data_IF_572639708298
#
_entry.id   IF_572639708298
#
_cell.length_a   1.000
_cell.length_b   1.000
_cell.length_c   1.000
_cell.angle_alpha   90.00
_cell.angle_beta   90.00
_cell.angle_gamma   90.00
#
_symmetry.space_group_name_H-M   'P 1'
#
loop_
_entity.id
_entity.type
_entity.pdbx_description
1 polymer ?
#
# COMPACT_ATOMS: atom_id res chain seq x y z
N UNK A 1 -20.65 -9.46 14.46
CA UNK A 1 -20.13 -9.22 13.47
C UNK A 1 -20.79 -9.91 12.19
N UNK A 2 -21.07 -9.81 11.28
CA UNK A 2 -21.19 -10.36 10.16
C UNK A 2 -19.09 -11.22 9.36
N UNK A 3 -19.82 -12.30 9.03
CA UNK A 3 -18.01 -12.98 8.58
C UNK A 3 -18.21 -12.74 7.11
N UNK A 4 -17.03 -13.04 6.53
CA UNK A 4 -16.96 -13.23 4.76
C UNK A 4 -17.66 -14.46 5.01
N UNK A 5 -18.29 -15.21 3.46
CA UNK A 5 -18.62 -16.40 3.56
C UNK A 5 -18.20 -17.27 1.83
N UNK A 6 -18.39 -16.06 1.32
CA UNK A 6 -17.98 -16.51 -0.45
C UNK A 6 -16.71 -16.18 -0.87
N UNK A 7 -15.67 -15.73 0.12
CA UNK A 7 -13.74 -15.51 -0.27
C UNK A 7 -13.55 -16.83 -0.16
N UNK A 8 -12.55 -16.82 -1.29
CA UNK A 8 -11.56 -17.77 -1.31
C UNK A 8 -10.16 -17.64 -1.00
N UNK A 9 -9.27 -18.46 -1.19
CA UNK A 9 -7.96 -18.41 -0.78
C UNK A 9 -7.48 -18.23 -2.05
N UNK A 10 -6.33 -17.53 -2.35
CA UNK A 10 -5.63 -17.66 -3.83
C UNK A 10 -4.12 -18.22 -3.01
N UNK A 11 -3.64 -18.71 -3.80
CA UNK A 11 -1.75 -19.04 -3.83
C UNK A 11 -1.08 -17.61 -4.64
N UNK A 12 0.32 -17.18 -4.02
CA UNK A 12 1.20 -16.49 -4.69
C UNK A 12 1.34 -16.77 -6.27
N UNK A 13 1.21 -18.30 -6.85
CA UNK A 13 1.47 -18.92 -8.09
C UNK A 13 -0.01 -18.44 -9.04
N UNK A 14 -0.94 -18.57 -8.32
CA UNK A 14 -2.33 -18.37 -8.95
C UNK A 14 -2.25 -17.12 -8.91
N UNK A 15 -2.06 -16.19 -8.10
CA UNK A 15 -2.40 -14.67 -8.08
C UNK A 15 -1.33 -14.19 -9.25
N UNK A 16 -0.48 -14.51 -9.81
CA UNK A 16 0.53 -14.03 -10.55
C UNK A 16 0.14 -14.59 -12.03
N UNK A 17 -0.07 -15.60 -11.86
CA UNK A 17 -0.89 -15.78 -13.80
C UNK A 17 -2.03 -15.59 -13.94
N UNK A 18 -2.90 -15.18 -12.41
CA UNK A 18 -4.16 -14.22 -12.88
C UNK A 18 -3.29 -12.88 -13.33
N UNK A 19 -2.45 -11.80 -12.42
CA UNK A 19 -1.88 -10.89 -13.15
C UNK A 19 -1.21 -11.23 -14.52
N UNK A 20 -0.42 -12.18 -14.94
CA UNK A 20 0.10 -12.26 -16.58
C UNK A 20 -1.14 -11.84 -17.33
N UNK A 21 -2.32 -12.36 -17.35
CA UNK A 21 -3.46 -12.81 -17.78
C UNK A 21 -4.10 -11.14 -18.35
N UNK A 22 -5.24 -11.01 -18.32
CA UNK A 22 -6.01 -9.79 -18.60
C UNK A 22 -5.53 -8.74 -17.21
N UNK A 23 -4.44 -8.18 -17.09
CA UNK A 23 -4.18 -7.40 -16.26
C UNK A 23 -5.75 -5.99 -16.26
N UNK A 24 -6.31 -6.16 -16.50
CA UNK A 24 -7.21 -4.95 -16.69
C UNK A 24 -8.79 -5.61 -16.14
N UNK A 25 -8.70 -7.02 -15.55
CA UNK A 25 -9.86 -7.48 -14.88
C UNK A 25 -9.40 -7.47 -13.18
N UNK A 26 -8.35 -7.31 -12.99
CA UNK A 26 -7.74 -7.80 -11.29
C UNK A 26 -7.67 -6.57 -10.70
N UNK A 27 -8.36 -6.21 -9.23
CA UNK A 27 -8.26 -5.33 -8.49
C UNK A 27 -7.47 -5.35 -7.37
N UNK A 28 -6.10 -5.38 -7.24
CA UNK A 28 -5.36 -5.67 -6.03
C UNK A 28 -5.39 -5.37 -4.86
N UNK A 29 -5.74 -5.08 -3.49
CA UNK A 29 -6.08 -4.69 -2.75
C UNK A 29 -4.94 -4.94 -1.30
N UNK A 30 -4.03 -3.84 -1.24
CA UNK A 30 -3.27 -4.36 -0.08
C UNK A 30 -4.05 -3.56 1.40
N UNK A 31 -3.98 -4.45 2.24
CA UNK A 31 -4.79 -4.57 3.44
C UNK A 31 -4.19 -3.43 4.50
N UNK A 32 -3.03 -3.75 4.21
CA UNK A 32 -2.18 -3.62 5.37
C UNK A 32 -2.06 -1.97 5.99
N UNK A 33 -0.98 -1.45 6.87
CA UNK A 33 -0.96 0.05 7.52
C UNK A 33 -0.88 0.29 6.35
N UNK A 34 -0.54 2.19 6.34
CA UNK A 34 0.16 2.80 5.48
C UNK A 34 1.57 2.90 5.41
N UNK A 35 2.10 2.85 6.42
CA UNK A 35 3.46 2.69 6.48
C UNK A 35 4.45 1.32 6.09
N UNK A 36 3.56 -0.19 6.15
CA UNK A 36 3.64 -1.39 5.50
C UNK A 36 3.86 -1.07 4.27
N UNK A 37 2.91 -0.58 3.59
CA UNK A 37 2.77 -0.69 1.88
C UNK A 37 3.73 0.51 1.36
N UNK A 38 3.93 1.72 1.73
CA UNK A 38 4.85 2.46 1.18
C UNK A 38 6.42 1.64 1.90
N UNK A 39 6.25 0.67 2.70
CA UNK A 39 8.01 0.08 2.76
C UNK A 39 8.27 -0.90 1.59
N UNK A 40 7.14 -1.60 1.24
CA UNK A 40 7.04 -2.79 0.53
C UNK A 40 5.65 -3.14 -0.16
N UNK A 41 5.33 -2.74 -1.18
CA UNK A 41 3.78 -3.80 -1.59
C UNK A 41 4.10 -4.62 -2.72
N UNK A 42 3.01 -5.36 -3.51
CA UNK A 42 2.42 -6.20 -4.74
C UNK A 42 2.42 -4.70 -5.71
N UNK A 43 3.58 -5.07 -6.85
CA UNK A 43 2.85 -4.01 -7.86
C UNK A 43 1.07 -3.77 -8.23
N UNK A 44 0.94 -2.46 -8.33
CA UNK A 44 0.13 -1.87 -8.58
C UNK A 44 -1.47 -2.02 -7.52
N UNK A 45 -1.08 -2.67 -6.60
CA UNK A 45 -1.69 -2.88 -5.41
C UNK A 45 -2.49 -1.47 -4.86
N UNK A 46 -3.78 -1.08 -4.18
CA UNK A 46 -4.50 -0.14 -4.11
C UNK A 46 -4.41 -0.47 -2.14
N UNK A 47 -3.86 0.45 -1.60
CA UNK A 47 -4.32 0.61 -0.29
C UNK A 47 -5.23 0.84 0.14
N UNK A 48 -5.34 0.40 1.09
CA UNK A 48 -7.11 0.42 2.01
C UNK A 48 -6.51 1.28 3.21
N UNK A 49 -4.99 1.03 3.86
CA UNK A 49 -5.08 1.15 4.87
C UNK A 49 -5.58 0.62 6.28
N UNK A 50 -5.10 -0.48 6.54
CA UNK A 50 -5.42 -0.42 8.30
C UNK A 50 -5.17 0.40 9.13
N UNK A 51 -6.65 1.25 9.57
CA UNK A 51 -6.56 1.75 10.49
C UNK A 51 -7.91 1.73 11.28
N UNK A 52 -7.40 2.03 12.76
CA UNK A 52 -9.32 2.27 13.33
C UNK A 52 -10.08 3.11 12.78
N UNK A 53 -9.60 4.42 12.45
CA UNK A 53 -10.53 4.93 12.06
C UNK A 53 -11.22 4.57 10.69
N UNK A 54 -10.23 3.96 9.88
CA UNK A 54 -10.91 3.40 8.52
C UNK A 54 -11.80 2.20 8.93
N UNK A 55 -11.99 1.10 9.51
CA UNK A 55 -12.50 0.29 10.53
C UNK A 55 -13.87 0.40 10.66
N UNK A 56 -13.62 1.96 11.38
CA UNK A 56 -14.61 2.49 11.62
C UNK A 56 -15.79 2.75 11.08
N UNK A 57 -14.92 3.99 9.96
CA UNK A 57 -16.02 4.69 8.84
C UNK A 57 -16.64 3.29 8.03
N UNK A 58 -15.69 2.26 7.51
CA UNK A 58 -16.34 1.25 7.11
C UNK A 58 -17.54 0.51 7.47
N UNK A 59 -17.28 0.40 8.78
CA UNK A 59 -18.17 -0.44 9.67
C UNK A 59 -20.01 0.53 9.78
N UNK A 60 -19.71 2.15 9.97
CA UNK A 60 -20.58 2.77 9.88
C UNK A 60 -21.57 3.59 8.53
N UNK A 61 -20.70 2.77 7.36
CA UNK A 61 -20.93 3.20 6.22
C UNK A 61 -20.67 4.53 5.77
N UNK A 62 -19.45 5.25 6.32
CA UNK A 62 -19.50 6.65 5.85
C UNK A 62 -18.33 6.74 4.56
N UNK A 63 -17.45 5.50 4.66
CA UNK A 63 -16.75 5.44 3.34
C UNK A 63 -17.43 4.08 2.70
N UNK A 64 -17.53 4.10 1.46
CA UNK A 64 -17.92 3.22 0.56
C UNK A 64 -16.85 2.47 -0.24
N UNK A 65 -16.50 1.32 -0.38
CA UNK A 65 -15.50 0.52 -1.46
C UNK A 65 -15.89 1.35 -2.55
N UNK A 66 -16.79 1.52 -2.59
CA UNK A 66 -16.74 1.76 -4.43
C UNK A 66 -15.79 3.12 -4.63
N UNK A 67 -16.43 3.82 -3.38
CA UNK A 67 -15.36 4.97 -3.32
C UNK A 67 -14.09 4.96 -3.76
N UNK A 68 -13.30 4.10 -2.29
CA UNK A 68 -11.97 3.85 -2.33
C UNK A 68 -11.28 3.47 -3.57
N UNK A 69 -12.41 2.65 -4.50
CA UNK A 69 -11.61 2.40 -5.39
C UNK A 69 -11.75 2.50 -6.72
N UNK A 70 -12.21 3.78 -6.80
CA UNK A 70 -12.92 5.00 -7.78
C UNK A 70 -11.67 4.86 -8.98
N UNK A 71 -10.73 4.79 -8.76
CA UNK A 71 -9.43 5.27 -9.59
C UNK A 71 -8.86 3.89 -10.17
N UNK A 72 -8.64 3.21 -9.07
CA UNK A 72 -8.46 1.33 -8.99
C UNK A 72 -9.19 0.67 -10.09
N UNK A 73 -10.51 0.59 -10.11
CA UNK A 73 -11.49 -0.52 -10.24
C UNK A 73 -11.95 0.22 -11.75
N UNK A 74 -11.86 0.50 -12.97
CA UNK A 74 -13.18 0.79 -14.01
C UNK A 74 -14.06 -0.79 -13.36
N UNK A 75 -15.28 -0.13 -13.17
CA UNK A 75 -16.24 -1.14 -13.36
C UNK A 75 -16.84 -1.78 -14.21
N UNK A 76 -15.88 -2.47 -14.88
CA UNK A 76 -16.29 -3.67 -15.40
C UNK A 76 -16.89 -5.19 -14.69
N UNK A 77 -17.91 -5.79 -15.61
CA UNK A 77 -18.35 -6.75 -15.75
C UNK A 77 -17.29 -7.41 -15.32
N UNK A 78 -17.66 -8.71 -14.22
CA UNK A 78 -16.42 -9.92 -14.17
C UNK A 78 -15.02 -9.59 -13.42
N UNK A 79 -15.00 -8.26 -12.88
CA UNK A 79 -14.09 -8.15 -11.86
C UNK A 79 -13.51 -9.15 -10.87
N UNK A 80 -12.11 -9.50 -10.50
CA UNK A 80 -11.37 -10.35 -9.58
C UNK A 80 -10.79 -9.46 -8.75
N UNK A 81 -11.68 -9.56 -7.42
CA UNK A 81 -10.90 -8.92 -6.50
C UNK A 81 -9.82 -9.04 -5.61
N UNK A 82 -8.40 -8.95 -5.49
CA UNK A 82 -7.54 -9.94 -4.56
C UNK A 82 -7.17 -8.65 -3.25
N UNK A 83 -7.32 -9.37 -2.20
CA UNK A 83 -7.02 -8.44 -0.77
C UNK A 83 -5.94 -9.53 -0.09
N UNK A 84 -5.06 -8.61 0.22
CA UNK A 84 -3.79 -9.42 1.03
C UNK A 84 -3.75 -8.77 2.17
N UNK A 85 -3.01 -9.21 3.55
CA UNK A 85 -2.74 -8.71 4.42
C UNK A 85 -1.12 -8.98 5.08
N UNK A 86 -0.71 -8.72 5.60
CA UNK A 86 0.74 -9.29 6.13
C UNK A 86 1.11 -11.15 5.81
N UNK A 87 0.19 -11.59 6.39
CA UNK A 87 0.08 -13.07 6.86
C UNK A 87 -1.06 -13.87 6.41
N UNK A 88 -2.33 -13.61 6.60
CA UNK A 88 -3.12 -13.82 6.94
C UNK A 88 -3.64 -15.27 5.63
N UNK A 89 -3.80 -16.64 5.99
CA UNK A 89 -3.87 -17.71 5.21
C UNK A 89 -5.36 -18.06 4.75
N UNK A 90 -6.16 -17.96 5.62
CA UNK A 90 -7.49 -18.67 5.46
C UNK A 90 -8.63 -17.62 6.21
N UNK A 91 -9.56 -17.09 5.45
CA UNK A 91 -10.75 -16.21 5.33
C UNK A 91 -11.57 -16.67 6.87
N UNK A 92 -11.51 -17.89 6.78
CA UNK A 92 -12.39 -18.99 8.14
C UNK A 92 -11.59 -18.03 9.51
N UNK A 93 -10.51 -17.94 9.40
CA UNK A 93 -9.57 -18.03 10.69
C UNK A 93 -9.70 -16.56 11.14
N UNK A 94 -9.88 -15.61 10.28
CA UNK A 94 -10.17 -14.17 10.88
C UNK A 94 -10.71 -13.80 11.71
N UNK A 95 -9.79 -12.90 13.09
CA UNK A 95 -11.34 -12.72 13.78
C UNK A 95 -12.15 -11.83 13.45
N UNK A 96 -13.83 -11.71 13.82
CA UNK A 96 -15.23 -11.34 13.12
C UNK A 96 -14.79 -9.81 13.25
N UNK A 97 -14.12 -9.16 13.86
CA UNK A 97 -13.76 -7.80 14.13
C UNK A 97 -12.51 -7.42 13.28
N UNK A 98 -11.84 -7.95 12.73
CA UNK A 98 -10.64 -7.43 12.15
C UNK A 98 -10.66 -6.69 11.40
N UNK A 99 -9.61 -5.80 11.03
CA UNK A 99 -10.19 -4.57 9.31
C UNK A 99 -10.23 -5.61 7.98
N UNK A 100 -9.39 -6.74 8.47
CA UNK A 100 -9.44 -7.38 7.18
C UNK A 100 -11.31 -8.29 6.82
N UNK A 101 -11.40 -8.69 8.15
CA UNK A 101 -13.04 -9.77 8.06
C UNK A 101 -13.53 -8.60 7.83
N UNK A 102 -13.96 -6.72 8.12
CA UNK A 102 -14.86 -5.87 7.44
C UNK A 102 -14.73 -5.72 6.35
N UNK A 103 -13.13 -5.53 5.42
CA UNK A 103 -13.03 -5.36 4.05
C UNK A 103 -13.74 -6.11 3.70
N UNK A 104 -13.41 -7.47 3.85
CA UNK A 104 -14.01 -8.70 3.07
C UNK A 104 -15.65 -8.46 2.96
N UNK A 105 -16.02 -8.19 3.91
CA UNK A 105 -17.48 -8.72 3.91
C UNK A 105 -17.99 -7.52 2.93
N UNK A 106 -17.37 -6.29 3.17
CA UNK A 106 -17.72 -4.87 2.43
C UNK A 106 -17.67 -5.13 0.67
N UNK A 107 -16.25 -5.84 0.41
CA UNK A 107 -16.47 -6.33 -0.99
C UNK A 107 -17.23 -7.66 -1.23
N UNK A 108 -17.42 -8.34 -0.75
CA UNK A 108 -18.21 -9.17 -1.14
C UNK A 108 -19.71 -8.54 -1.38
N UNK A 109 -20.03 -7.73 -0.97
CA UNK A 109 -21.71 -6.60 -1.16
C UNK A 109 -21.42 -6.50 -2.24
N UNK A 110 -20.26 -5.88 -2.83
CA UNK A 110 -19.83 -5.20 -3.75
C UNK A 110 -19.40 -6.13 -5.30
N UNK A 111 -18.85 -6.79 -5.16
CA UNK A 111 -18.37 -7.81 -6.08
C UNK A 111 -18.28 -9.32 -6.20
N UNK A 112 -18.42 -10.13 -7.38
CA UNK A 112 -19.14 -11.50 -7.34
C UNK A 112 -17.80 -12.49 -6.87
N UNK A 113 -16.40 -11.88 -7.53
CA UNK A 113 -15.39 -12.41 -7.23
C UNK A 113 -14.44 -11.91 -6.12
N UNK A 114 -14.47 -11.98 -5.24
CA UNK A 114 -13.24 -11.56 -4.04
C UNK A 114 -12.50 -12.61 -3.38
N UNK A 115 -11.24 -13.06 -3.32
CA UNK A 115 -10.23 -13.80 -3.16
C UNK A 115 -9.53 -12.97 -1.97
N UNK A 116 -8.98 -14.32 -0.88
CA UNK A 116 -7.79 -13.76 -0.05
C UNK A 116 -6.59 -14.17 -0.54
N UNK A 117 -5.70 -13.23 -0.67
CA UNK A 117 -4.07 -14.04 -1.32
C UNK A 117 -3.25 -14.83 0.31
N UNK A 118 -3.37 -16.40 -0.01
CA UNK A 118 -3.31 -16.68 0.91
C UNK A 118 -0.97 -16.92 1.60
N UNK A 119 -1.13 -16.77 2.73
CA UNK A 119 0.25 -16.29 3.44
C UNK A 119 0.63 -14.68 3.11
N UNK A 120 -0.36 -14.00 2.63
CA UNK A 120 -0.40 -12.54 2.47
C UNK A 120 0.92 -12.08 1.73
N UNK A 121 1.13 -10.39 2.10
CA UNK A 121 2.57 -9.56 1.54
C UNK A 121 3.83 -10.87 1.67
N UNK A 122 4.05 -11.44 3.11
CA UNK A 122 5.34 -11.77 3.42
C UNK A 122 5.67 -13.20 2.70
N UNK A 123 4.61 -13.89 2.05
CA UNK A 123 5.05 -15.16 1.47
C UNK A 123 5.23 -14.95 0.43
N UNK A 124 4.30 -13.58 -0.74
CA UNK A 124 4.24 -13.36 -1.84
C UNK A 124 5.28 -12.87 -2.43
N UNK A 125 6.42 -11.88 -1.25
CA UNK A 125 7.45 -11.34 -1.82
C UNK A 125 8.77 -12.06 -1.46
N UNK A 126 8.33 -12.95 -0.59
CA UNK A 126 9.86 -14.11 -0.40
C UNK A 126 9.79 -14.78 -2.47
N UNK A 127 8.60 -15.31 -2.53
CA UNK A 127 8.15 -15.99 -3.91
C UNK A 127 8.77 -15.46 -5.32
N UNK A 128 8.13 -14.31 -5.12
CA UNK A 128 7.66 -13.16 -6.19
C UNK A 128 8.21 -11.78 -5.95
N UNK A 129 9.67 -11.73 -5.30
CA UNK A 129 10.36 -10.60 -4.88
C UNK A 129 10.46 -9.27 -6.00
N UNK A 130 10.53 -9.86 -7.40
CA UNK A 130 10.57 -8.63 -8.71
C UNK A 130 8.99 -8.49 -9.29
N UNK A 131 8.08 -8.56 -8.64
CA UNK A 131 6.51 -8.08 -8.59
C UNK A 131 6.36 -7.33 -7.28
N UNK A 132 6.91 -6.89 -6.35
CA UNK A 132 7.25 -5.72 -5.45
C UNK A 132 7.67 -4.67 -5.90
N UNK A 133 7.04 -3.61 -5.53
CA UNK A 133 7.47 -2.02 -4.89
C UNK A 133 8.32 -1.86 -4.08
N UNK A 134 8.45 -0.69 -4.13
CA UNK A 134 9.08 0.05 -2.63
C UNK A 134 10.36 -1.11 -1.50
N UNK A 135 10.73 -2.04 -2.36
CA UNK A 135 11.70 -2.95 -1.80
C UNK A 135 13.17 -1.73 -2.82
N UNK A 136 13.55 -0.86 -2.23
CA UNK A 136 14.76 -0.30 -2.50
C UNK A 136 15.58 -1.48 -2.54
N UNK A 137 16.18 -1.94 -3.53
CA UNK A 137 17.44 -2.63 -3.35
C UNK A 137 18.46 -1.09 -3.30
N UNK A 138 18.52 -1.01 -1.64
CA UNK A 138 19.58 -0.22 -1.02
C UNK A 138 20.25 0.76 -2.14
N UNK A 139 19.20 1.97 -3.48
CA UNK A 139 19.90 3.11 -3.43
C UNK A 139 20.52 2.97 -2.23
N UNK A 140 22.27 3.62 -1.89
CA UNK A 140 22.66 3.87 -0.72
C UNK A 140 22.28 5.09 -0.55
N UNK A 141 21.48 5.06 0.64
CA UNK A 141 20.77 6.67 1.44
C UNK A 141 21.78 7.30 0.45
N UNK A 142 20.93 8.28 -0.08
CA UNK A 142 22.05 9.39 -0.33
C UNK A 142 23.13 9.66 1.61
N UNK A 143 23.66 9.11 1.41
CA UNK A 143 24.72 9.52 2.99
C UNK A 143 24.24 11.69 2.70
N UNK A 144 23.27 12.12 3.22
CA UNK A 144 23.26 13.35 3.52
C UNK A 144 24.39 13.32 4.44
N UNK A 145 25.55 13.78 3.98
CA UNK A 145 26.61 13.43 4.61
C UNK A 145 26.79 14.34 6.12
N UNK A 146 27.13 13.88 6.73
CA UNK A 146 27.08 14.28 8.09
C UNK A 146 28.08 15.38 7.87
N UNK A 147 27.41 16.53 7.42
CA UNK A 147 27.94 17.61 7.27
C UNK A 147 29.09 18.06 7.69
N UNK A 148 30.46 17.33 7.17
CA UNK A 148 31.80 18.06 7.40
C UNK A 148 31.87 19.44 7.87
N UNK A 149 32.34 19.79 9.04
CA UNK A 149 32.00 20.95 9.25
C UNK A 149 32.79 21.94 8.38
N UNK A 150 32.09 22.88 7.58
CA UNK A 150 32.47 23.50 6.38
C UNK A 150 32.78 24.63 7.25
N UNK A 151 34.11 24.77 6.65
CA UNK A 151 35.35 25.70 7.33
C UNK A 151 35.09 27.15 6.36
N UNK A 152 33.81 27.20 5.74
CA UNK A 152 33.47 28.43 4.70
C UNK A 152 32.54 29.55 5.57
N UNK A 153 33.33 29.94 6.58
CA UNK A 153 32.39 31.46 6.83
C UNK A 153 32.11 32.68 6.24
N UNK A 154 30.69 31.86 5.59
CA UNK A 154 29.77 33.19 5.00
C UNK A 154 28.59 32.49 3.87
N UNK A 155 27.98 33.44 3.53
CA UNK A 155 26.79 33.09 2.81
C UNK A 155 27.09 32.30 1.76
N UNK A 156 26.53 30.79 1.79
CA UNK A 156 26.13 30.36 0.15
C UNK A 156 25.82 30.66 -0.95
N UNK A 157 26.46 31.55 -2.34
CA UNK A 157 25.70 31.63 -2.82
C UNK A 157 24.88 30.69 -4.22
N UNK A 158 23.74 30.65 -4.31
CA UNK A 158 22.59 30.18 -4.85
C UNK A 158 22.77 30.27 -6.55
N UNK A 159 22.94 31.88 -6.25
CA UNK A 159 22.67 32.42 -7.71
C UNK A 159 23.71 33.69 -8.00
N UNK A 160 23.85 34.21 -8.72
CA UNK A 160 24.66 35.57 -9.17
C UNK A 160 24.35 36.24 -7.99
N UNK A 161 23.03 36.47 -7.69
CA UNK A 161 22.21 37.70 -6.68
C UNK A 161 21.60 37.00 -5.63
N UNK A 162 21.28 35.72 -5.39
CA UNK A 162 21.01 35.02 -4.41
C UNK A 162 22.14 34.23 -3.21
N UNK A 163 22.33 34.65 -2.31
CA UNK A 163 23.17 34.11 -1.25
C UNK A 163 21.87 33.64 -0.32
N UNK A 164 22.27 32.36 0.52
CA UNK A 164 21.92 32.06 1.77
C UNK A 164 22.80 32.26 2.44
N UNK A 165 22.18 32.56 3.45
CA UNK A 165 23.49 33.20 4.93
C UNK A 165 22.41 32.91 5.81
N UNK A 166 22.89 32.97 7.56
CA UNK A 166 22.37 33.21 8.66
C UNK A 166 22.02 34.52 9.28
N UNK A 167 21.41 35.02 9.82
CA UNK A 167 20.49 36.51 10.25
C UNK A 167 21.60 37.09 10.01
N UNK A 168 23.21 36.48 11.47
CA UNK A 168 24.48 37.00 11.29
C UNK A 168 24.72 37.20 10.02
N UNK A 169 24.84 36.67 8.83
CA UNK A 169 25.51 37.17 7.61
C UNK A 169 24.78 38.40 7.04
N UNK A 170 23.61 38.87 7.06
CA UNK A 170 22.59 39.82 6.63
C UNK A 170 23.38 41.02 7.27
N UNK A 171 23.78 41.19 8.49
CA UNK A 171 23.83 42.10 9.75
C UNK A 171 25.89 42.83 9.30
N UNK A 172 26.47 41.84 9.04
CA UNK A 172 28.11 42.06 8.29
C UNK A 172 28.11 43.08 7.60
N UNK A 173 28.21 44.24 7.75
CA UNK A 173 28.60 45.08 6.77
C UNK A 173 30.38 45.04 6.54
#
# INVERSE_FOLDING_TARGET
MPRPSSVRPIRAEALVTLLEGELDRVVLIDSRSFVDYNTSHILEAVNVNCSKLMKRRLQQDKVQIAELLQHSAKKKTNQEVVVYDQNSSDPALLAADSFLSVLLVKLERSFSSVLLLSGGFSEFSLLFPGLCEGKSTLVPSCVSQSCLPITNVGPTRILPHLYLGCQRDVLNK
#
